data_IF_690844013990
#
_entry.id   IF_690844013990
#
_cell.length_a   1.000
_cell.length_b   1.000
_cell.length_c   1.000
_cell.angle_alpha   90.00
_cell.angle_beta   90.00
_cell.angle_gamma   90.00
#
_symmetry.space_group_name_H-M   'P 1'
#
loop_
_entity.id
_entity.type
_entity.pdbx_description
1 polymer ?
#
# COMPACT_ATOMS: atom_id res chain seq x y z
N UNK A 1 -5.90 -11.48 -9.52
CA UNK A 1 -5.19 -11.08 -8.55
C UNK A 1 -3.63 -10.43 -8.99
N UNK A 2 -3.73 -9.26 -8.76
CA UNK A 2 -2.57 -8.67 -9.52
C UNK A 2 -1.25 -8.95 -8.16
N UNK A 3 -0.09 -9.09 -8.28
CA UNK A 3 0.77 -9.36 -7.46
C UNK A 3 2.08 -8.32 -8.04
N UNK A 4 2.60 -7.37 -6.87
CA UNK A 4 3.45 -6.02 -7.30
C UNK A 4 4.67 -6.39 -6.48
N UNK A 5 5.61 -7.17 -6.54
CA UNK A 5 6.65 -7.58 -5.85
C UNK A 5 7.77 -6.61 -5.63
N UNK A 6 8.51 -6.52 -4.35
CA UNK A 6 9.51 -5.37 -4.34
C UNK A 6 9.52 -4.43 -4.29
N UNK A 7 7.48 -4.02 -4.08
CA UNK A 7 7.14 -2.37 -3.40
C UNK A 7 7.31 -2.36 -2.45
N UNK A 8 7.62 -1.86 -1.60
CA UNK A 8 7.31 -0.89 -0.03
C UNK A 8 6.31 -0.26 -0.02
N UNK A 9 5.56 -0.29 1.11
CA UNK A 9 4.72 0.67 1.51
C UNK A 9 5.16 1.88 2.43
N UNK A 10 5.17 3.02 2.27
CA UNK A 10 6.19 3.81 3.48
C UNK A 10 4.57 4.31 4.16
N UNK A 11 3.57 4.46 3.58
CA UNK A 11 2.09 4.80 4.09
C UNK A 11 0.84 4.89 3.54
N UNK A 12 -0.64 5.11 4.61
CA UNK A 12 -1.44 4.92 3.94
C UNK A 12 -2.03 5.92 4.33
N UNK A 13 -2.65 6.79 2.80
CA UNK A 13 -3.65 8.36 3.34
C UNK A 13 -5.06 7.65 3.42
N UNK A 14 -5.92 7.95 4.55
CA UNK A 14 -7.01 6.95 4.64
C UNK A 14 -8.07 7.77 3.91
N UNK A 15 -8.16 9.44 4.25
CA UNK A 15 -8.82 10.17 3.48
C UNK A 15 -9.05 10.10 1.69
N UNK A 16 -7.95 9.77 1.54
CA UNK A 16 -7.73 10.21 -0.11
C UNK A 16 -8.06 8.37 -0.09
N UNK A 17 -7.72 7.66 0.96
CA UNK A 17 -8.05 5.83 0.49
C UNK A 17 -7.15 5.70 -0.32
N UNK A 18 -5.74 5.61 -0.43
CA UNK A 18 -4.07 5.13 -1.16
C UNK A 18 -3.13 5.29 -0.81
N UNK A 19 -2.35 4.37 -0.73
CA UNK A 19 -1.23 3.77 -0.26
C UNK A 19 0.25 4.63 -0.86
N UNK A 20 0.59 4.99 -0.43
CA UNK A 20 2.54 5.81 -0.80
C UNK A 20 3.42 4.75 -0.86
N UNK A 21 3.46 4.55 -2.37
CA UNK A 21 5.08 3.67 -2.23
C UNK A 21 6.28 4.33 -1.65
N UNK A 22 7.44 3.55 -1.82
CA UNK A 22 8.77 4.08 -1.71
C UNK A 22 9.24 4.73 -3.11
N UNK A 23 8.76 4.35 -3.95
CA UNK A 23 9.12 4.84 -5.08
C UNK A 23 8.23 6.08 -5.55
N UNK A 24 7.03 6.39 -4.86
CA UNK A 24 6.67 7.92 -5.02
C UNK A 24 5.26 7.53 -5.81
N UNK A 25 5.31 6.43 -6.20
CA UNK A 25 3.83 5.94 -6.88
C UNK A 25 2.48 5.90 -5.77
N UNK A 26 1.35 6.18 -6.03
CA UNK A 26 0.01 6.05 -5.70
C UNK A 26 -0.99 4.92 -5.52
N UNK A 27 -1.52 4.25 -4.87
CA UNK A 27 -2.07 3.04 -5.12
C UNK A 27 -3.04 3.15 -4.35
N UNK A 28 -4.64 3.84 -5.47
CA UNK A 28 -5.81 3.77 -4.39
C UNK A 28 -6.48 2.48 -4.02
N UNK A 29 -7.45 2.46 -3.26
CA UNK A 29 -7.84 1.08 -2.67
C UNK A 29 -9.41 1.52 -2.44
N UNK A 30 -10.53 0.47 -1.97
CA UNK A 30 -11.71 0.77 -1.71
C UNK A 30 -11.55 -0.06 -0.42
N UNK A 31 -10.84 -1.30 -0.28
CA UNK A 31 -10.75 -2.05 1.09
C UNK A 31 -9.23 -2.22 1.57
N UNK A 32 -8.85 -2.03 2.51
CA UNK A 32 -7.33 -2.63 2.74
C UNK A 32 -7.19 -3.25 4.24
N UNK A 33 -6.35 -4.40 3.85
CA UNK A 33 -6.10 -5.51 4.58
C UNK A 33 -4.73 -5.22 4.31
N UNK A 34 -4.04 -5.60 5.89
CA UNK A 34 -2.45 -4.93 6.70
C UNK A 34 -2.07 -6.62 6.69
N UNK A 35 -0.94 -7.13 6.39
CA UNK A 35 -1.08 -8.66 6.43
C UNK A 35 0.38 -8.83 6.43
N UNK A 36 1.16 -7.69 7.32
CA UNK A 36 2.79 -7.26 6.97
C UNK A 36 3.80 -8.29 7.80
N UNK A 37 2.90 -9.45 8.57
CA UNK A 37 3.56 -10.22 9.24
C UNK A 37 4.20 -9.31 10.74
N UNK A 38 5.17 -10.33 11.58
CA UNK A 38 5.39 -9.59 12.53
C UNK A 38 6.74 -9.68 12.04
N UNK A 39 8.08 -8.79 12.94
CA UNK A 39 9.54 -8.75 12.96
C UNK A 39 9.76 -7.75 14.14
#
# INVERSE_FOLDING_TARGET
>A
IELVLGTRVKSADLRRQTLLTAAGETISYKTLIIATGAR
#
